data_IF_511447885957
#
_entry.id   IF_511447885957
#
_cell.length_a   1.000
_cell.length_b   1.000
_cell.length_c   1.000
_cell.angle_alpha   90.00
_cell.angle_beta   90.00
_cell.angle_gamma   90.00
#
_symmetry.space_group_name_H-M   'P 1'
#
loop_
_entity.id
_entity.type
_entity.pdbx_description
1 polymer ?
#
# COMPACT_ATOMS: atom_id res chain seq x y z
N UNK A 1 30.59 27.54 -21.42
CA UNK A 1 30.72 25.85 -22.05
C UNK A 1 29.74 24.55 -22.04
N UNK A 2 28.50 25.03 -22.91
CA UNK A 2 27.34 24.33 -23.17
C UNK A 2 27.95 23.01 -23.50
N UNK A 3 27.96 21.97 -22.57
CA UNK A 3 27.86 20.13 -23.04
C UNK A 3 26.95 20.30 -24.18
N UNK A 4 27.59 20.09 -25.32
CA UNK A 4 27.06 19.56 -26.45
C UNK A 4 26.41 17.79 -26.32
N UNK A 5 25.40 17.77 -26.12
CA UNK A 5 24.51 16.55 -25.87
C UNK A 5 25.02 15.32 -26.84
N UNK A 6 25.70 14.47 -25.96
CA UNK A 6 26.14 13.65 -26.49
C UNK A 6 25.33 12.69 -27.74
N UNK A 7 25.25 12.62 -29.24
CA UNK A 7 24.82 12.18 -29.91
C UNK A 7 24.10 10.59 -29.67
N UNK A 8 23.21 10.33 -29.21
CA UNK A 8 22.59 8.88 -28.97
C UNK A 8 23.32 7.71 -29.87
N UNK A 9 23.70 6.65 -29.28
CA UNK A 9 23.90 5.95 -30.12
C UNK A 9 22.52 5.67 -31.01
N UNK A 10 22.63 4.90 -32.20
CA UNK A 10 21.81 4.32 -32.74
C UNK A 10 21.11 3.06 -32.06
N UNK A 11 21.87 2.60 -31.60
CA UNK A 11 21.70 1.33 -30.64
C UNK A 11 20.94 1.37 -29.43
N UNK A 12 20.96 2.66 -28.98
CA UNK A 12 20.02 3.08 -27.57
C UNK A 12 18.37 3.37 -27.94
N UNK A 13 18.73 4.19 -29.47
CA UNK A 13 17.66 4.01 -29.62
C UNK A 13 16.25 3.21 -30.20
N UNK A 14 17.10 2.28 -30.89
CA UNK A 14 16.71 1.32 -31.17
C UNK A 14 15.96 -0.31 -30.28
N UNK A 15 16.65 -0.25 -29.07
CA UNK A 15 16.28 -0.55 -27.91
C UNK A 15 14.94 0.05 -26.94
N UNK A 16 15.13 1.32 -26.75
CA UNK A 16 14.04 1.89 -26.75
C UNK A 16 12.84 1.88 -27.20
N UNK A 17 12.77 1.94 -28.68
CA UNK A 17 11.59 2.01 -29.30
C UNK A 17 11.12 0.64 -28.70
N UNK A 18 12.41 -0.69 -29.61
CA UNK A 18 11.37 -1.93 -28.73
C UNK A 18 10.81 -2.29 -27.93
N UNK A 19 11.36 -1.55 -26.76
CA UNK A 19 10.74 -1.46 -25.47
C UNK A 19 9.33 -0.57 -25.77
N UNK A 20 9.72 0.85 -26.21
CA UNK A 20 7.79 1.13 -26.43
C UNK A 20 7.00 0.13 -27.40
N UNK A 21 7.34 0.04 -28.33
CA UNK A 21 6.72 -1.21 -28.61
C UNK A 21 6.18 -2.11 -28.70
N UNK A 22 6.93 -2.91 -27.80
CA UNK A 22 6.33 -3.70 -26.70
C UNK A 22 5.18 -3.56 -25.89
N UNK A 23 5.20 -2.05 -25.03
CA UNK A 23 4.47 -1.36 -24.53
C UNK A 23 2.96 -0.83 -25.25
N UNK A 24 3.22 -1.12 -27.01
CA UNK A 24 2.25 -0.57 -27.87
C UNK A 24 2.10 1.06 -27.81
N UNK A 25 3.64 1.69 -27.39
CA UNK A 25 3.57 2.97 -27.98
C UNK A 25 4.58 3.00 -28.90
N UNK A 26 3.93 3.26 -30.08
CA UNK A 26 4.32 2.69 -31.59
C UNK A 26 4.41 4.46 -31.99
N UNK A 27 4.29 5.41 -31.60
CA UNK A 27 4.58 6.85 -31.92
C UNK A 27 5.63 7.05 -32.83
N UNK A 28 5.78 7.94 -33.45
CA UNK A 28 7.27 8.27 -34.16
C UNK A 28 7.70 9.27 -33.07
N UNK A 29 9.02 9.33 -32.68
CA UNK A 29 9.81 10.42 -32.05
C UNK A 29 11.28 10.50 -32.43
N UNK A 30 11.96 11.68 -31.95
CA UNK A 30 13.57 12.43 -32.64
C UNK A 30 14.11 11.82 -31.69
N UNK A 31 15.55 11.26 -32.24
CA UNK A 31 16.66 11.31 -31.80
C UNK A 31 17.21 12.03 -30.37
N UNK A 32 16.52 13.46 -30.92
CA UNK A 32 16.91 14.55 -29.69
C UNK A 32 15.83 14.34 -28.69
N UNK A 33 14.83 14.01 -28.83
CA UNK A 33 14.04 13.01 -27.65
C UNK A 33 14.76 12.12 -26.59
N UNK A 34 15.06 11.18 -26.95
CA UNK A 34 15.54 10.37 -26.70
C UNK A 34 15.69 10.18 -25.33
N UNK A 35 16.74 10.93 -24.66
CA UNK A 35 17.05 10.94 -23.31
C UNK A 35 15.82 11.58 -23.24
N UNK A 36 14.79 11.89 -22.82
CA UNK A 36 13.19 12.57 -22.38
C UNK A 36 12.73 11.65 -22.13
N UNK A 37 12.45 10.47 -23.58
CA UNK A 37 11.62 9.57 -23.54
C UNK A 37 12.24 8.65 -22.58
N UNK A 38 13.33 8.15 -22.65
CA UNK A 38 14.16 7.22 -21.54
C UNK A 38 13.74 7.51 -20.12
N UNK A 39 13.66 8.67 -19.81
CA UNK A 39 13.57 9.05 -18.38
C UNK A 39 12.18 9.01 -17.84
N UNK A 40 11.26 9.54 -18.95
CA UNK A 40 9.98 9.24 -18.43
C UNK A 40 9.30 8.22 -18.35
N UNK A 41 10.05 6.77 -19.35
CA UNK A 41 9.87 5.42 -19.06
C UNK A 41 10.14 4.93 -17.93
N UNK A 42 11.42 5.37 -17.55
CA UNK A 42 12.05 4.85 -16.18
C UNK A 42 10.97 5.43 -14.83
N UNK A 43 10.96 6.93 -15.25
CA UNK A 43 9.74 6.97 -14.18
C UNK A 43 8.50 6.86 -13.91
N UNK A 44 7.79 6.51 -15.13
CA UNK A 44 6.53 5.87 -15.28
C UNK A 44 6.73 4.43 -14.71
N UNK A 45 7.93 3.75 -15.19
CA UNK A 45 7.93 2.41 -14.61
C UNK A 45 8.44 2.55 -12.79
N UNK A 46 8.92 3.25 -12.39
CA UNK A 46 9.00 3.96 -10.45
C UNK A 46 7.87 3.81 -10.15
N UNK A 47 7.29 4.57 -10.94
CA UNK A 47 5.76 4.92 -10.37
C UNK A 47 4.57 3.82 -9.81
N UNK A 48 5.05 3.10 -11.69
CA UNK A 48 3.42 1.86 -11.31
C UNK A 48 4.45 1.09 -10.15
N UNK A 49 5.50 0.59 -10.20
CA UNK A 49 6.07 0.00 -9.11
C UNK A 49 5.73 0.69 -7.88
N UNK A 50 6.29 1.39 -7.17
CA UNK A 50 5.59 2.22 -5.94
C UNK A 50 3.96 1.97 -6.27
N UNK A 51 3.65 2.42 -7.01
CA UNK A 51 1.71 1.90 -6.84
C UNK A 51 1.26 1.02 -5.90
N UNK A 52 2.51 -0.36 -6.99
CA UNK A 52 1.71 -1.63 -6.27
C UNK A 52 2.34 -2.09 -5.31
N UNK A 53 3.60 -1.50 -4.64
CA UNK A 53 3.62 -1.83 -3.47
C UNK A 53 2.85 -0.85 -2.58
N UNK A 54 2.06 0.42 -2.94
CA UNK A 54 1.30 0.76 -2.11
C UNK A 54 0.39 0.05 -2.15
N UNK A 55 -0.49 -0.45 -3.04
CA UNK A 55 -1.38 -1.20 -3.29
C UNK A 55 -1.50 -2.88 -2.15
N UNK A 56 -0.87 -3.29 -2.24
CA UNK A 56 -0.28 -4.36 -1.40
C UNK A 56 -0.66 -4.01 -0.06
N UNK A 57 0.42 -2.82 0.46
CA UNK A 57 0.14 -1.98 1.71
C UNK A 57 -0.88 -1.80 2.02
N UNK A 58 -2.08 -1.18 1.43
CA UNK A 58 -3.45 -1.03 1.84
C UNK A 58 -3.91 -2.25 1.81
N UNK A 59 -3.87 -2.78 1.04
CA UNK A 59 -4.68 -4.55 0.88
C UNK A 59 -4.73 -4.89 2.50
N UNK A 60 -2.60 -5.34 2.97
CA UNK A 60 -2.78 -5.64 3.73
C UNK A 60 -2.91 -4.88 4.98
N UNK A 61 -3.15 -3.88 5.45
CA UNK A 61 -3.55 -2.75 6.49
C UNK A 61 -5.30 -2.59 6.61
N UNK A 62 -5.80 -3.17 5.33
CA UNK A 62 -7.21 -3.09 5.31
C UNK A 62 -7.42 -4.78 6.16
N UNK A 63 -6.77 -5.81 5.80
CA UNK A 63 -7.31 -7.09 7.01
C UNK A 63 -6.78 -6.85 8.29
N UNK A 64 -5.89 -6.54 8.31
CA UNK A 64 -5.30 -6.54 9.65
C UNK A 64 -6.48 -5.04 10.77
N UNK A 65 -6.98 -4.50 9.88
CA UNK A 65 -8.00 -3.38 10.41
C UNK A 65 -9.55 -4.04 10.85
N UNK A 66 -9.61 -5.07 9.62
CA UNK A 66 -10.87 -6.25 9.44
C UNK A 66 -10.68 -6.99 11.01
N UNK A 67 -9.43 -7.52 11.11
CA UNK A 67 -8.75 -8.54 12.37
C UNK A 67 -9.24 -8.05 13.65
N UNK A 68 -8.68 -6.68 13.81
CA UNK A 68 -8.66 -5.85 14.97
C UNK A 68 -10.45 -5.10 15.51
N UNK A 69 -11.10 -4.89 14.18
CA UNK A 69 -12.51 -4.77 14.08
C UNK A 69 -13.33 -6.02 14.84
N UNK A 70 -13.57 -7.03 14.17
CA UNK A 70 -13.59 -8.54 14.30
C UNK A 70 -13.42 -8.99 16.29
N UNK A 71 -12.15 -8.54 16.82
CA UNK A 71 -11.81 -8.77 17.83
C UNK A 71 -12.35 -7.48 18.96
N UNK A 72 -12.32 -6.49 18.23
CA UNK A 72 -13.61 -5.32 19.23
C UNK A 72 -14.53 -5.64 19.23
N UNK A 73 -15.50 -5.96 18.16
CA UNK A 73 -16.81 -5.99 18.39
C UNK A 73 -17.04 -7.28 19.44
N UNK A 74 -16.25 -8.67 19.56
CA UNK A 74 -16.22 -9.62 20.28
C UNK A 74 -16.57 -9.11 22.11
N UNK A 75 -15.25 -8.17 21.77
CA UNK A 75 -15.21 -7.74 23.42
C UNK A 75 -16.12 -6.64 23.63
N UNK A 76 -16.63 -5.97 22.73
CA UNK A 76 -17.69 -5.06 23.07
C UNK A 76 -18.67 -6.22 23.65
N UNK A 77 -19.05 -6.98 23.03
CA UNK A 77 -20.33 -7.78 23.17
C UNK A 77 -20.02 -8.84 24.85
N UNK A 78 -19.11 -9.39 24.93
CA UNK A 78 -18.93 -9.76 25.95
C UNK A 78 -18.81 -9.08 27.61
N UNK A 79 -18.21 -7.73 27.29
CA UNK A 79 -17.89 -6.65 28.52
C UNK A 79 -19.35 -6.53 29.27
N UNK A 80 -20.67 -6.44 28.66
CA UNK A 80 -21.58 -6.37 29.29
C UNK A 80 -21.96 -7.36 30.33
N UNK A 81 -21.96 -8.68 29.58
CA UNK A 81 -22.31 -9.78 30.22
C UNK A 81 -20.65 -10.12 31.86
N UNK A 82 -19.73 -9.71 31.86
CA UNK A 82 -18.89 -9.93 32.89
C UNK A 82 -19.43 -8.59 33.23
N UNK A 83 -19.75 -7.15 33.18
CA UNK A 83 -20.05 -6.90 34.27
C UNK A 83 -20.88 -6.87 35.20
N UNK A 84 -22.20 -7.42 34.88
CA UNK A 84 -22.99 -8.27 35.47
C UNK A 84 -23.13 -9.18 36.62
N UNK A 85 -22.13 -10.16 35.85
CA UNK A 85 -21.17 -11.13 36.75
C UNK A 85 -20.66 -10.59 37.88
N UNK A 86 -19.59 -9.41 37.28
CA UNK A 86 -18.74 -8.72 38.32
C UNK A 86 -19.65 -8.53 39.67
N UNK A 87 -21.27 -7.66 38.80
CA UNK A 87 -21.73 -6.77 40.13
C UNK A 87 -22.48 -7.93 40.94
N UNK A 88 -22.61 -8.90 40.28
CA UNK A 88 -23.59 -10.03 40.92
C UNK A 88 -22.42 -10.64 41.99
N UNK A 89 -21.43 -10.93 41.58
CA UNK A 89 -20.16 -11.36 43.06
C UNK A 89 -19.63 -10.50 43.73
N UNK A 90 -19.59 -9.04 43.63
CA UNK A 90 -19.58 -8.08 44.32
C UNK A 90 -21.12 -7.91 45.50
N UNK A 91 -22.07 -8.17 44.93
CA UNK A 91 -23.16 -8.38 45.73
C UNK A 91 -23.36 -9.51 47.12
N UNK A 92 -22.85 -10.53 46.47
CA UNK A 92 -22.59 -11.92 47.32
C UNK A 92 -21.66 -11.56 47.93
N UNK A 93 -20.35 -11.15 47.59
CA UNK A 93 -19.05 -10.65 48.99
C UNK A 93 -19.75 -9.69 49.63
N UNK A 94 -20.50 -8.71 49.32
CA UNK A 94 -21.07 -7.93 50.50
C UNK A 94 -22.14 -8.45 51.06
N UNK A 95 -23.16 -9.56 50.63
CA UNK A 95 -23.85 -9.77 52.01
C UNK A 95 -23.14 -11.11 52.94
N UNK A 96 -22.42 -11.65 52.16
CA UNK A 96 -21.57 -12.91 53.08
C UNK A 96 -20.67 -12.43 54.03
N UNK A 97 -19.91 -10.67 54.01
CA UNK A 97 -19.48 -10.15 55.02
C UNK A 97 -20.33 -9.72 56.00
N UNK A 98 -21.56 -9.17 55.46
CA UNK A 98 -22.67 -8.54 56.32
C UNK A 98 -23.08 -9.55 57.35
N UNK A 99 -23.22 -11.01 57.12
CA UNK A 99 -23.81 -12.15 58.01
C UNK A 99 -22.55 -12.82 58.88
N UNK A 100 -21.60 -12.24 58.99
CA UNK A 100 -20.85 -12.23 60.11
C UNK A 100 -20.57 -11.29 61.18
#
# INVERSE_FOLDING_TARGET
MARSPAKPSLSAFQALRSKLNGLSYVQPFSEESLALVERLLEDLLKSAESYRVLQRAVAKRETQTQEVVAELEVLHDEQPQLLRENVELHKRLLHSSTLV
#
